data_IF_243842251818
#
_entry.id   IF_243842251818
#
_cell.length_a   1.000
_cell.length_b   1.000
_cell.length_c   1.000
_cell.angle_alpha   90.00
_cell.angle_beta   90.00
_cell.angle_gamma   90.00
#
_symmetry.space_group_name_H-M   'P 1'
#
loop_
_entity.id
_entity.type
_entity.pdbx_description
1 polymer ?
#
# COMPACT_ATOMS: atom_id res chain seq x y z
N UNK A 1 14.94 -18.51 26.95
CA UNK A 1 14.60 -17.02 26.20
C UNK A 1 14.04 -16.39 24.76
N UNK A 2 14.74 -17.05 23.80
CA UNK A 2 14.15 -16.18 22.58
C UNK A 2 12.43 -17.03 22.45
N UNK A 3 12.24 -17.83 22.99
CA UNK A 3 10.68 -18.27 22.78
C UNK A 3 9.51 -17.73 23.26
N UNK A 4 9.87 -16.94 25.09
CA UNK A 4 9.36 -16.42 25.67
C UNK A 4 9.00 -15.12 24.94
N UNK A 5 10.05 -14.23 24.81
CA UNK A 5 10.39 -13.22 23.95
C UNK A 5 9.59 -12.84 23.00
N UNK A 6 9.44 -13.89 21.30
CA UNK A 6 8.46 -14.21 20.80
C UNK A 6 7.24 -14.37 21.00
N UNK A 7 6.80 -14.60 22.31
CA UNK A 7 5.79 -15.37 22.79
C UNK A 7 4.54 -13.49 22.66
N UNK A 8 5.68 -12.96 24.17
CA UNK A 8 5.05 -11.77 23.82
C UNK A 8 4.96 -10.92 23.11
N UNK A 9 5.75 -10.95 22.19
CA UNK A 9 5.23 -10.03 20.92
C UNK A 9 4.02 -10.68 20.03
N UNK A 10 4.05 -11.55 19.98
CA UNK A 10 2.69 -12.02 19.54
C UNK A 10 1.21 -12.25 19.91
N UNK A 11 1.56 -12.08 21.07
CA UNK A 11 0.54 -11.94 22.15
C UNK A 11 -0.18 -10.13 22.46
N UNK A 12 1.23 -9.29 21.75
CA UNK A 12 1.13 -8.02 21.65
C UNK A 12 0.04 -7.80 20.30
N UNK A 13 0.25 -8.28 19.31
CA UNK A 13 -0.32 -8.56 17.70
C UNK A 13 -1.63 -8.99 17.97
N UNK A 14 -1.66 -10.31 18.33
CA UNK A 14 -3.05 -10.68 18.68
C UNK A 14 -4.65 -9.70 19.61
N UNK A 15 -3.96 -8.88 19.95
CA UNK A 15 -4.52 -7.50 20.87
C UNK A 15 -4.57 -6.43 19.63
N UNK A 16 -4.09 -6.75 18.89
CA UNK A 16 -3.83 -5.61 17.36
C UNK A 16 -2.95 -4.75 17.57
N UNK A 17 -2.20 -5.04 18.80
CA UNK A 17 -1.01 -3.86 19.00
C UNK A 17 -0.17 -4.55 17.79
N UNK A 18 1.21 -3.38 18.01
CA UNK A 18 2.35 -3.55 17.47
C UNK A 18 3.57 -2.81 18.47
N UNK A 19 4.90 -3.04 17.84
CA UNK A 19 6.28 -3.23 18.60
C UNK A 19 7.02 -2.74 17.74
N UNK A 20 7.58 -1.29 17.64
CA UNK A 20 8.47 -0.94 16.46
C UNK A 20 10.34 -0.44 17.78
N UNK A 21 10.94 -0.30 17.06
CA UNK A 21 12.62 0.19 17.40
C UNK A 21 12.24 1.71 17.26
N UNK A 22 12.58 2.88 18.35
CA UNK A 22 13.04 4.45 18.53
C UNK A 22 13.95 4.04 19.13
N UNK A 23 14.85 4.27 17.87
CA UNK A 23 16.50 4.60 18.77
C UNK A 23 16.85 2.59 19.27
N UNK A 24 17.16 3.14 20.48
CA UNK A 24 17.41 1.82 21.63
C UNK A 24 15.92 1.65 21.73
N UNK A 25 15.09 1.99 22.23
CA UNK A 25 13.80 2.15 22.50
C UNK A 25 12.77 1.26 21.94
N UNK A 26 11.82 0.91 22.90
CA UNK A 26 10.91 0.56 21.81
C UNK A 26 9.50 1.06 21.95
N UNK A 27 9.11 1.04 20.99
CA UNK A 27 7.65 2.29 20.43
C UNK A 27 6.55 1.10 20.94
N UNK A 28 5.23 0.89 21.43
CA UNK A 28 4.05 0.45 21.25
C UNK A 28 3.17 0.87 20.99
N UNK A 29 2.63 0.98 20.00
CA UNK A 29 1.03 1.14 19.48
C UNK A 29 0.25 -0.07 19.81
N UNK A 30 -1.33 0.55 20.43
CA UNK A 30 -2.35 -0.80 20.18
C UNK A 30 -3.96 -0.33 20.59
N UNK A 31 -4.62 -0.66 19.64
CA UNK A 31 -6.32 0.24 19.70
C UNK A 31 -7.16 0.39 20.72
N UNK A 32 -6.25 -0.65 21.68
CA UNK A 32 -6.80 -0.58 23.32
C UNK A 32 -5.56 -0.39 24.51
N UNK A 33 -5.40 -0.49 25.50
CA UNK A 33 -4.64 -0.28 26.18
C UNK A 33 -4.53 -1.79 26.71
N UNK A 34 -3.15 -1.73 26.35
CA UNK A 34 -2.66 -3.76 26.68
C UNK A 34 -2.44 -3.56 27.80
N UNK A 35 -2.24 -5.00 28.53
CA UNK A 35 -2.43 -5.43 29.76
C UNK A 35 -0.88 -5.20 30.60
N UNK A 36 -1.26 -4.54 32.02
CA UNK A 36 0.16 -4.53 32.32
C UNK A 36 1.15 -5.49 32.69
N UNK A 37 0.93 -6.84 32.72
CA UNK A 37 1.20 -8.20 32.73
C UNK A 37 1.96 -8.13 31.50
N UNK A 38 1.50 -7.58 30.52
CA UNK A 38 2.03 -8.12 28.57
C UNK A 38 3.12 -6.66 28.85
N UNK A 39 2.83 -4.98 29.47
CA UNK A 39 3.50 -4.24 29.44
C UNK A 39 4.94 -4.43 30.10
N UNK A 40 4.59 -4.99 31.20
CA UNK A 40 5.85 -5.34 32.16
C UNK A 40 6.71 -6.79 31.55
N UNK A 41 6.13 -7.78 31.30
CA UNK A 41 7.00 -8.68 30.46
C UNK A 41 7.84 -8.14 29.39
N UNK A 42 7.11 -7.02 28.24
CA UNK A 42 7.73 -6.57 27.29
C UNK A 42 8.86 -6.04 27.92
N UNK A 43 8.53 -4.90 28.78
CA UNK A 43 9.74 -4.20 29.15
C UNK A 43 11.02 -4.97 30.55
N UNK A 44 10.53 -6.12 30.62
CA UNK A 44 11.84 -6.85 31.49
C UNK A 44 12.49 -7.53 30.08
N UNK A 45 12.23 -7.50 28.92
CA UNK A 45 12.88 -8.44 28.03
C UNK A 45 13.02 -7.18 26.82
N UNK A 46 13.09 -6.06 27.28
CA UNK A 46 13.70 -5.02 25.88
C UNK A 46 14.49 -5.19 25.52
N UNK A 47 16.14 -5.56 26.16
CA UNK A 47 16.96 -5.43 25.45
C UNK A 47 17.36 -6.95 24.22
N UNK A 48 16.63 -8.21 24.68
CA UNK A 48 16.66 -8.79 24.02
C UNK A 48 15.67 -8.43 22.99
N UNK A 49 14.66 -8.13 22.59
CA UNK A 49 13.49 -7.67 22.04
C UNK A 49 14.16 -6.51 20.99
N UNK A 50 14.75 -5.56 21.34
CA UNK A 50 15.65 -4.80 20.62
C UNK A 50 16.75 -5.57 19.94
N UNK A 51 17.48 -6.46 20.09
CA UNK A 51 18.26 -7.30 19.49
C UNK A 51 18.16 -8.10 18.15
N UNK A 52 16.82 -8.65 18.39
CA UNK A 52 15.90 -9.78 17.98
C UNK A 52 15.26 -9.16 16.57
N UNK A 53 14.57 -7.75 16.86
CA UNK A 53 14.47 -6.37 16.00
C UNK A 53 15.68 -6.24 15.16
N UNK A 54 16.83 -5.93 15.81
CA UNK A 54 17.81 -5.16 14.75
C UNK A 54 18.45 -6.83 14.24
N UNK A 55 18.45 -7.47 14.11
CA UNK A 55 18.81 -9.38 13.82
C UNK A 55 18.12 -8.98 12.51
N UNK A 56 16.97 -9.02 12.85
CA UNK A 56 15.85 -9.07 12.17
C UNK A 56 16.05 -7.91 10.47
N UNK A 57 16.17 -6.99 10.71
CA UNK A 57 16.84 -5.97 10.30
C UNK A 57 18.09 -6.16 9.07
N UNK A 58 19.42 -6.84 10.22
CA UNK A 58 20.26 -6.82 9.47
C UNK A 58 20.50 -8.63 8.32
N UNK A 59 19.60 -9.23 8.30
CA UNK A 59 19.29 -10.10 7.22
C UNK A 59 18.45 -9.94 6.63
N UNK A 60 17.99 -8.88 6.54
CA UNK A 60 17.40 -8.23 5.21
C UNK A 60 18.28 -7.33 4.07
N UNK A 61 19.83 -7.34 4.74
CA UNK A 61 20.94 -6.27 4.19
C UNK A 61 21.89 -7.43 2.81
N UNK A 62 21.47 -8.28 2.44
CA UNK A 62 22.17 -8.84 1.51
C UNK A 62 21.45 -9.22 0.35
N UNK A 63 20.13 -8.90 0.08
CA UNK A 63 19.03 -8.94 -1.13
C UNK A 63 18.04 -7.88 -0.58
N UNK A 64 17.75 -6.93 -0.33
CA UNK A 64 16.92 -5.69 -0.46
C UNK A 64 17.20 -4.59 -0.82
N UNK A 65 17.06 -4.12 -2.20
CA UNK A 65 16.39 -3.02 -2.09
C UNK A 65 15.41 -2.89 -0.69
N UNK A 66 16.28 -1.47 -0.05
CA UNK A 66 15.52 -1.64 1.28
C UNK A 66 13.97 -0.64 1.04
N UNK A 67 12.90 -1.38 1.31
CA UNK A 67 11.34 -0.71 1.32
C UNK A 67 11.37 0.24 2.46
N UNK A 68 12.43 1.10 2.50
CA UNK A 68 11.94 2.49 3.06
C UNK A 68 11.02 2.86 2.79
N UNK A 69 9.79 3.13 2.50
CA UNK A 69 8.52 3.52 2.34
C UNK A 69 8.31 3.42 0.62
N UNK A 70 7.49 2.13 0.82
CA UNK A 70 6.18 2.39 0.14
C UNK A 70 5.56 1.65 1.19
N UNK A 71 5.39 2.62 2.64
CA UNK A 71 4.55 2.33 3.48
C UNK A 71 3.99 3.71 3.59
N UNK A 72 2.78 4.05 3.22
CA UNK A 72 2.01 5.11 3.79
C UNK A 72 2.28 5.49 4.90
N UNK A 73 2.54 6.87 5.43
CA UNK A 73 2.97 7.66 6.61
C UNK A 73 1.58 6.24 7.37
N UNK A 74 1.86 6.43 8.75
CA UNK A 74 1.29 5.49 9.32
C UNK A 74 -0.09 6.27 10.41
N UNK A 75 -0.13 6.98 9.55
CA UNK A 75 -1.61 8.28 9.87
C UNK A 75 -2.13 9.08 8.53
N UNK A 76 -1.85 8.26 7.15
CA UNK A 76 -2.69 8.73 6.09
C UNK A 76 -4.09 8.06 6.56
N UNK A 77 -4.71 9.12 6.78
CA UNK A 77 -6.05 8.69 6.45
C UNK A 77 -6.52 8.72 5.52
N UNK A 78 -6.77 7.12 4.86
CA UNK A 78 -7.47 7.05 3.36
C UNK A 78 -7.79 7.83 3.06
N UNK A 79 -8.83 8.80 3.31
CA UNK A 79 -9.68 9.74 3.19
C UNK A 79 -8.42 10.92 2.28
N UNK A 80 -7.55 11.34 2.57
CA UNK A 80 -7.02 12.40 2.36
C UNK A 80 -6.15 12.08 1.13
N UNK A 81 -6.44 12.04 0.30
CA UNK A 81 -5.85 11.76 -1.38
C UNK A 81 -5.35 12.62 -1.57
N UNK A 82 -5.43 14.46 -1.19
CA UNK A 82 -5.13 15.42 -1.57
C UNK A 82 -3.52 15.23 -0.83
N UNK A 83 -3.56 15.36 0.44
CA UNK A 83 -2.25 15.34 0.46
C UNK A 83 -1.15 14.07 -0.23
N UNK A 84 -1.46 12.83 -0.30
CA UNK A 84 -0.76 11.98 -1.35
C UNK A 84 -0.43 12.58 -2.29
N UNK A 85 -1.55 13.24 -3.15
CA UNK A 85 -1.30 13.34 -4.70
C UNK A 85 -0.47 15.05 -4.47
N UNK A 86 -0.55 15.88 -3.25
CA UNK A 86 0.39 16.96 -3.47
C UNK A 86 1.56 16.87 -2.70
N UNK A 87 2.07 15.95 -1.73
CA UNK A 87 3.15 14.96 -1.52
C UNK A 87 3.91 14.91 -2.74
N UNK A 88 3.86 14.23 -3.52
CA UNK A 88 3.98 13.48 -4.66
C UNK A 88 4.17 14.70 -6.27
N UNK A 89 3.23 15.60 -6.06
CA UNK A 89 3.49 16.60 -6.74
C UNK A 89 4.92 17.43 -6.16
N UNK A 90 4.59 18.00 -5.36
CA UNK A 90 5.88 18.61 -4.72
C UNK A 90 7.41 17.77 -4.99
N UNK A 91 7.12 16.23 -4.63
CA UNK A 91 8.76 15.47 -4.86
C UNK A 91 9.24 15.47 -6.30
N UNK A 92 8.04 15.46 -7.23
CA UNK A 92 8.21 15.42 -8.87
C UNK A 92 8.57 16.77 -9.22
N UNK A 93 8.22 18.00 -8.56
CA UNK A 93 8.66 19.50 -8.90
C UNK A 93 9.77 19.55 -8.42
N UNK A 94 10.38 19.72 -7.20
CA UNK A 94 11.48 19.79 -6.36
C UNK A 94 12.58 18.66 -6.75
N UNK A 95 12.39 17.47 -6.40
CA UNK A 95 13.53 16.45 -5.92
C UNK A 95 13.55 15.96 -7.58
N UNK A 96 12.58 15.88 -8.47
CA UNK A 96 12.56 15.68 -9.84
C UNK A 96 12.85 16.53 -11.04
N UNK A 97 12.77 18.03 -10.26
CA UNK A 97 12.83 18.65 -11.50
C UNK A 97 12.04 19.28 -12.78
N UNK A 98 10.84 18.61 -12.29
CA UNK A 98 9.53 18.86 -13.09
C UNK A 98 8.63 20.57 -13.15
N UNK A 99 8.35 20.98 -14.09
CA UNK A 99 7.60 21.54 -14.08
C UNK A 99 6.30 21.34 -13.38
N UNK A 100 5.57 22.41 -12.69
CA UNK A 100 4.57 22.16 -11.76
C UNK A 100 3.17 21.39 -12.16
N UNK A 101 3.29 21.53 -13.57
CA UNK A 101 2.08 21.22 -14.45
C UNK A 101 2.18 19.64 -14.97
N UNK A 102 3.45 19.30 -15.44
CA UNK A 102 4.28 17.84 -15.22
C UNK A 102 4.54 17.24 -14.06
N UNK A 103 4.93 17.67 -13.12
CA UNK A 103 4.56 17.36 -11.75
C UNK A 103 3.25 16.62 -11.39
N UNK A 104 2.30 17.74 -11.19
CA UNK A 104 0.84 17.58 -11.45
C UNK A 104 -0.22 16.18 -11.81
N UNK A 105 0.72 15.89 -13.32
CA UNK A 105 -0.18 15.04 -14.16
C UNK A 105 0.34 14.09 -13.60
N UNK A 106 1.92 13.82 -13.35
CA UNK A 106 2.26 12.16 -13.06
C UNK A 106 2.16 12.06 -11.84
N UNK A 107 1.71 13.16 -10.89
CA UNK A 107 1.52 12.69 -9.12
C UNK A 107 -0.01 12.04 -9.60
N UNK A 108 -0.75 12.26 -9.99
CA UNK A 108 -2.35 11.87 -11.01
C UNK A 108 -2.38 11.19 -10.87
N UNK A 109 -1.49 10.37 -12.01
CA UNK A 109 -1.27 8.85 -12.64
C UNK A 109 -1.02 7.96 -11.75
N UNK A 110 0.03 8.67 -10.46
CA UNK A 110 0.04 7.42 -9.63
C UNK A 110 -0.50 7.13 -8.27
N UNK A 111 -1.26 8.51 -8.38
CA UNK A 111 -2.81 9.03 -7.21
C UNK A 111 -3.66 7.78 -7.82
N UNK A 112 -4.16 7.67 -8.73
CA UNK A 112 -5.02 6.55 -9.78
C UNK A 112 -4.42 5.33 -8.67
N UNK A 113 -3.14 5.47 -9.34
CA UNK A 113 -2.44 3.84 -9.07
C UNK A 113 -2.25 2.96 -7.80
N UNK A 114 -2.26 4.41 -6.60
CA UNK A 114 -2.63 4.42 -5.29
C UNK A 114 -3.69 4.00 -4.94
N UNK A 115 -4.77 4.32 -5.62
CA UNK A 115 -6.08 4.46 -5.47
C UNK A 115 -6.88 3.05 -5.07
N UNK A 116 -6.34 2.47 -6.47
CA UNK A 116 -6.23 0.75 -7.51
C UNK A 116 -5.68 -0.14 -6.11
N UNK A 117 -4.68 0.12 -5.42
CA UNK A 117 -4.01 -0.51 -4.77
C UNK A 117 -5.02 -0.81 -3.26
N UNK A 118 -5.41 0.59 -2.68
CA UNK A 118 -5.95 0.37 -1.93
C UNK A 118 -7.42 0.09 -1.95
N UNK A 119 -8.30 -0.13 -2.55
CA UNK A 119 -9.43 -0.05 -2.92
C UNK A 119 -9.83 -1.49 -3.63
N UNK A 120 -9.78 -2.30 -3.21
CA UNK A 120 -9.66 -4.17 -3.63
C UNK A 120 -11.19 -3.90 -4.40
N UNK A 121 -11.18 -4.65 -5.58
CA UNK A 121 -12.94 -4.47 -6.29
C UNK A 121 -12.94 -6.15 -5.34
N UNK A 122 -15.01 -5.85 -5.07
CA UNK A 122 -15.28 -6.69 -4.41
C UNK A 122 -15.69 -8.35 -4.20
N UNK A 123 -15.08 -9.00 -5.79
CA UNK A 123 -15.04 -10.07 -5.91
C UNK A 123 -13.54 -10.45 -6.46
N UNK A 124 -13.03 -11.12 -4.75
CA UNK A 124 -11.97 -11.42 -4.21
C UNK A 124 -12.23 -13.20 -4.18
N UNK A 125 -13.14 -13.76 -4.64
CA UNK A 125 -13.56 -15.12 -4.55
C UNK A 125 -12.96 -15.43 -5.96
N UNK A 126 -12.37 -16.79 -6.10
CA UNK A 126 -11.67 -17.22 -6.59
C UNK A 126 -11.55 -17.25 -7.87
N UNK A 127 -13.24 -17.73 -7.85
CA UNK A 127 -14.42 -18.79 -8.97
C UNK A 127 -14.42 -17.59 -9.92
N UNK A 128 -14.70 -16.43 -9.84
CA UNK A 128 -15.53 -15.64 -11.17
C UNK A 128 -14.59 -13.92 -11.75
N UNK A 129 -14.81 -14.26 -12.68
CA UNK A 129 -13.71 -13.14 -13.84
C UNK A 129 -14.42 -11.85 -13.30
N UNK A 130 -13.70 -11.13 -12.60
CA UNK A 130 -13.53 -9.35 -11.68
C UNK A 130 -14.11 -8.53 -12.81
N UNK A 131 -14.32 -8.82 -14.35
CA UNK A 131 -14.63 -8.28 -15.29
C UNK A 131 -16.19 -8.28 -15.94
N UNK A 132 -16.30 -9.56 -15.96
CA UNK A 132 -17.68 -10.12 -16.61
C UNK A 132 -18.70 -10.72 -15.45
N UNK A 133 -17.89 -11.42 -14.92
CA UNK A 133 -18.32 -12.07 -13.53
C UNK A 133 -18.79 -13.47 -13.67
N UNK A 134 -18.59 -13.87 -15.31
CA UNK A 134 -18.22 -15.34 -15.43
C UNK A 134 -17.09 -16.36 -14.78
N UNK A 135 -17.76 -17.57 -14.72
CA UNK A 135 -16.48 -18.37 -13.97
C UNK A 135 -15.17 -18.31 -14.97
N UNK A 136 -14.51 -18.12 -13.90
CA UNK A 136 -12.71 -18.36 -14.39
C UNK A 136 -12.05 -19.21 -15.27
N UNK A 137 -12.77 -20.42 -15.55
CA UNK A 137 -12.52 -21.55 -16.29
C UNK A 137 -10.74 -21.94 -14.92
N UNK A 138 -10.19 -22.52 -16.28
CA UNK A 138 -8.61 -23.35 -15.10
C UNK A 138 -7.79 -21.83 -15.03
N UNK A 139 -7.13 -21.66 -13.51
CA UNK A 139 -6.25 -21.14 -13.42
C UNK A 139 -4.93 -21.37 -14.23
N UNK A 140 -4.37 -20.12 -14.66
CA UNK A 140 -2.74 -20.32 -15.54
C UNK A 140 -3.34 -20.41 -17.03
N UNK A 141 -4.31 -20.92 -17.60
CA UNK A 141 -4.93 -20.47 -19.02
C UNK A 141 -5.58 -20.10 -19.03
N UNK A 142 -6.72 -19.66 -19.01
CA UNK A 142 -8.15 -19.12 -19.00
C UNK A 142 -8.33 -18.03 -18.24
N UNK A 143 -7.83 -17.96 -16.85
CA UNK A 143 -7.01 -16.27 -16.68
C UNK A 143 -5.94 -16.05 -15.88
N UNK A 144 -5.76 -14.78 -15.54
CA UNK A 144 -4.68 -14.50 -15.01
C UNK A 144 -4.79 -13.68 -13.88
N UNK A 145 -4.17 -13.78 -12.64
CA UNK A 145 -4.38 -13.23 -11.30
C UNK A 145 -4.17 -11.27 -11.69
N UNK A 146 -4.50 -10.89 -10.68
CA UNK A 146 -4.36 -9.64 -10.61
C UNK A 146 -3.95 -9.11 -9.26
N UNK A 147 -2.78 -8.81 -8.30
CA UNK A 147 -2.66 -8.87 -7.12
C UNK A 147 -3.33 -7.63 -6.97
N UNK A 148 -4.18 -7.78 -5.04
CA UNK A 148 -4.47 -6.81 -4.80
C UNK A 148 -3.74 -6.52 -3.59
N UNK A 149 -3.53 -5.46 -2.78
CA UNK A 149 -2.52 -5.36 -1.73
C UNK A 149 -2.92 -6.05 -0.14
N UNK A 150 -3.96 -6.57 -0.25
CA UNK A 150 -4.11 -7.52 0.69
C UNK A 150 -4.07 -8.85 0.71
N UNK A 151 -3.21 -9.47 0.43
CA UNK A 151 -2.94 -11.01 -0.20
C UNK A 151 -4.16 -11.81 -0.89
N UNK A 152 -5.20 -11.47 -1.67
CA UNK A 152 -5.98 -11.54 -2.66
C UNK A 152 -5.77 -11.43 -3.97
N UNK A 153 -6.21 -12.50 -4.72
CA UNK A 153 -6.20 -12.10 -6.16
C UNK A 153 -7.49 -11.70 -6.67
N UNK A 154 -8.08 -11.19 -7.73
CA UNK A 154 -8.69 -11.14 -8.33
C UNK A 154 -8.65 -11.57 -9.85
N UNK A 155 -9.34 -12.84 -10.12
CA UNK A 155 -8.95 -12.98 -11.28
C UNK A 155 -9.74 -12.78 -12.36
N UNK A 156 -9.09 -12.91 -13.68
CA UNK A 156 -9.67 -12.03 -14.92
C UNK A 156 -9.77 -13.02 -16.25
N UNK A 157 -10.39 -13.27 -17.34
CA UNK A 157 -10.02 -14.24 -18.31
C UNK A 157 -8.94 -13.15 -18.84
N UNK A 158 -7.75 -13.81 -20.02
CA UNK A 158 -7.01 -13.06 -20.50
C UNK A 158 -7.45 -11.74 -21.48
N UNK A 159 -8.90 -12.14 -22.08
CA UNK A 159 -9.30 -11.72 -22.78
C UNK A 159 -10.05 -10.29 -22.28
N UNK A 160 -10.31 -10.10 -20.60
CA UNK A 160 -11.30 -9.42 -19.49
C UNK A 160 -9.85 -7.77 -19.61
N UNK A 161 -8.84 -7.80 -19.23
CA UNK A 161 -7.60 -7.59 -19.05
C UNK A 161 -8.00 -6.17 -19.07
N UNK A 162 -7.61 -5.86 -20.31
CA UNK A 162 -8.02 -4.30 -20.59
C UNK A 162 -9.21 -3.68 -20.53
N UNK A 163 -10.66 -4.15 -20.69
CA UNK A 163 -11.90 -3.63 -20.12
C UNK A 163 -11.70 -3.14 -18.61
N UNK A 164 -11.25 -4.32 -18.10
CA UNK A 164 -10.90 -4.20 -16.25
C UNK A 164 -10.10 -3.00 -15.81
N UNK A 165 -9.23 -2.87 -16.33
CA UNK A 165 -7.93 -2.06 -16.11
C UNK A 165 -8.78 -1.31 -16.28
N UNK A 166 -9.18 -0.25 -17.65
CA UNK A 166 -9.94 0.56 -18.09
C UNK A 166 -11.37 1.18 -17.12
N UNK A 167 -12.25 0.15 -16.84
CA UNK A 167 -13.21 0.42 -15.53
C UNK A 167 -12.42 0.85 -14.36
N UNK A 168 -11.47 0.08 -13.63
CA UNK A 168 -10.90 0.59 -12.24
C UNK A 168 -10.38 1.88 -12.68
N UNK A 169 -9.45 2.57 -14.08
CA UNK A 169 -9.01 3.55 -13.91
C UNK A 169 -10.34 4.65 -13.63
N UNK A 170 -11.29 4.69 -14.61
CA UNK A 170 -12.24 5.78 -14.40
C UNK A 170 -13.17 5.47 -12.70
N UNK A 171 -13.24 4.69 -12.30
CA UNK A 171 -14.03 4.18 -11.08
C UNK A 171 -12.69 5.43 -10.00
N UNK A 172 -11.33 5.10 -10.14
CA UNK A 172 -10.13 5.81 -9.48
C UNK A 172 -10.32 7.16 -9.66
N UNK A 173 -10.23 7.61 -10.92
CA UNK A 173 -10.62 8.75 -11.09
C UNK A 173 -11.64 9.73 -10.84
N UNK A 174 -12.92 9.23 -11.02
CA UNK A 174 -14.17 9.67 -10.49
C UNK A 174 -14.22 9.49 -8.96
N UNK A 175 -13.36 9.06 -8.10
CA UNK A 175 -13.24 8.92 -6.63
C UNK A 175 -12.17 9.90 -6.34
N UNK A 176 -11.54 10.58 -7.15
CA UNK A 176 -10.57 11.65 -6.78
C UNK A 176 -10.71 13.07 -7.41
N UNK A 177 -11.74 12.61 -8.32
CA UNK A 177 -12.25 14.28 -8.36
C UNK A 177 -13.29 14.35 -7.47
N UNK A 178 -13.72 13.33 -6.42
CA UNK A 178 -15.28 13.68 -5.54
C UNK A 178 -14.22 14.38 -4.40
N UNK A 179 -13.08 14.08 -4.05
CA UNK A 179 -12.10 15.14 -3.11
C UNK A 179 -11.39 15.90 -3.28
N UNK A 180 -11.68 16.56 -5.09
CA UNK A 180 -11.31 17.95 -5.14
C UNK A 180 -9.69 17.84 -5.94
N UNK A 181 -9.20 16.24 -6.21
CA UNK A 181 -8.15 16.55 -7.21
C UNK A 181 -8.53 16.47 -8.88
N UNK A 182 -8.21 17.49 -9.52
CA UNK A 182 -8.48 17.43 -10.98
C UNK A 182 -7.66 18.06 -11.44
N UNK A 183 -7.33 17.66 -12.49
CA UNK A 183 -5.79 17.74 -13.40
C UNK A 183 -6.47 18.31 -14.75
N UNK A 184 -5.89 19.31 -14.73
CA UNK A 184 -6.13 19.88 -16.86
C UNK A 184 -5.12 18.99 -17.48
N UNK A 185 -5.88 18.42 -18.41
CA UNK A 185 -5.32 17.69 -19.61
C UNK A 185 -4.72 19.29 -20.02
N UNK A 186 -3.23 19.32 -20.30
CA UNK A 186 -3.22 20.80 -21.58
C UNK A 186 -3.58 20.25 -23.07
N UNK A 187 -4.52 20.43 -23.16
CA UNK A 187 -5.13 20.07 -24.70
C UNK A 187 -3.75 20.66 -25.71
N UNK A 188 -3.14 19.17 -26.26
CA UNK A 188 -2.08 19.10 -26.91
C UNK A 188 -2.60 19.51 -28.80
N UNK A 189 -2.91 20.93 -28.41
CA UNK A 189 -3.04 21.84 -29.92
C UNK A 189 -1.20 21.43 -30.26
N UNK A 190 -0.89 20.44 -30.43
CA UNK A 190 0.22 20.53 -31.46
C UNK A 190 0.12 19.28 -32.58
N UNK A 191 -0.64 19.58 -33.22
CA UNK A 191 -0.94 19.06 -34.62
C UNK A 191 0.76 18.94 -34.95
N UNK A 192 0.90 17.44 -35.22
CA UNK A 192 2.06 16.80 -36.30
C UNK A 192 1.57 16.67 -37.36
N UNK A 193 1.63 18.21 -37.75
CA UNK A 193 1.76 17.77 -39.73
C UNK A 193 2.81 16.89 -39.93
N UNK A 194 2.75 16.65 -40.96
CA UNK A 194 2.42 14.76 -42.13
C UNK A 194 3.90 14.25 -41.47
#
# INVERSE_FOLDING_TARGET
MKQVVLAAINRTRELGGSIALDGDDLALSAPAPLPDTLISELRAHKPEIVSLLRDGSDKLHMCRVSPKSFGAPQNIDPTNWLEWYSERAAILEYDGELDRFEAERQAFEATIIHWMNLTPPPNLNGDECAQCGDPIGRIGNDAVPFLTGGRRHAWLHHGCHTAWMGRRRREAIKALCTVGIIVDCPSTDEQVDP
#
